data_IF_349480060324
#
_entry.id   IF_349480060324
#
_cell.length_a   1.000
_cell.length_b   1.000
_cell.length_c   1.000
_cell.angle_alpha   90.00
_cell.angle_beta   90.00
_cell.angle_gamma   90.00
#
_symmetry.space_group_name_H-M   'P 1'
#
loop_
_entity.id
_entity.type
_entity.pdbx_description
1 polymer ?
#
# COMPACT_ATOMS: atom_id res chain seq x y z
N UNK A 1 -38.93 -63.43 -17.75
CA UNK A 1 -37.54 -62.66 -17.05
C UNK A 1 -36.66 -62.63 -18.28
N UNK A 2 -37.21 -62.19 -19.14
CA UNK A 2 -36.52 -61.51 -20.37
C UNK A 2 -36.73 -60.08 -21.09
N UNK A 3 -37.33 -58.77 -20.36
CA UNK A 3 -37.90 -57.81 -21.09
C UNK A 3 -37.05 -56.35 -20.73
N UNK A 4 -36.66 -56.26 -19.25
CA UNK A 4 -36.53 -55.11 -18.74
C UNK A 4 -34.88 -54.75 -18.97
N UNK A 5 -34.11 -55.12 -19.67
CA UNK A 5 -32.72 -55.00 -19.78
C UNK A 5 -32.54 -54.18 -20.77
N UNK A 6 -33.17 -53.88 -21.81
CA UNK A 6 -32.90 -52.88 -23.17
C UNK A 6 -33.37 -51.87 -23.15
N UNK A 7 -34.03 -51.43 -21.59
CA UNK A 7 -34.50 -49.73 -21.91
C UNK A 7 -33.73 -49.00 -21.10
N UNK A 8 -32.69 -49.95 -20.02
CA UNK A 8 -31.74 -48.81 -19.35
C UNK A 8 -30.44 -48.63 -19.77
N UNK A 9 -30.41 -48.92 -21.26
CA UNK A 9 -29.17 -48.88 -21.72
C UNK A 9 -29.01 -48.08 -22.67
N UNK A 10 -30.21 -46.95 -23.07
CA UNK A 10 -30.02 -46.29 -24.08
C UNK A 10 -30.53 -44.81 -23.16
N UNK A 11 -30.92 -44.61 -21.46
CA UNK A 11 -31.31 -43.33 -21.66
C UNK A 11 -29.97 -43.01 -20.37
N UNK A 12 -28.87 -44.02 -20.61
CA UNK A 12 -27.37 -43.81 -20.04
C UNK A 12 -26.65 -43.36 -20.86
N UNK A 13 -26.49 -43.08 -21.93
CA UNK A 13 -25.90 -42.77 -22.96
C UNK A 13 -25.39 -41.42 -23.74
N UNK A 14 -27.09 -40.37 -23.47
CA UNK A 14 -27.26 -39.21 -23.42
C UNK A 14 -26.50 -38.15 -22.79
N UNK A 15 -26.84 -38.58 -21.95
CA UNK A 15 -25.66 -37.30 -20.70
C UNK A 15 -24.94 -37.13 -20.11
N UNK A 16 -23.70 -37.54 -21.25
CA UNK A 16 -22.00 -37.02 -20.97
C UNK A 16 -21.95 -35.98 -22.26
N UNK A 17 -22.87 -35.78 -23.24
CA UNK A 17 -22.42 -35.38 -24.55
C UNK A 17 -23.12 -33.50 -24.35
N UNK A 18 -23.53 -32.88 -23.35
CA UNK A 18 -23.53 -31.51 -23.40
C UNK A 18 -22.67 -30.93 -22.33
N UNK A 19 -22.23 -29.47 -22.88
CA UNK A 19 -21.09 -28.83 -22.11
C UNK A 19 -19.48 -29.36 -22.22
N UNK A 20 -18.79 -29.79 -23.28
CA UNK A 20 -17.75 -28.90 -23.44
C UNK A 20 -17.57 -27.82 -24.11
N UNK A 21 -17.86 -26.77 -22.86
CA UNK A 21 -17.57 -25.49 -22.81
C UNK A 21 -16.27 -24.90 -23.15
N UNK A 22 -15.68 -24.71 -24.32
CA UNK A 22 -14.55 -24.48 -24.85
C UNK A 22 -15.08 -23.26 -24.44
N UNK A 23 -13.64 -22.78 -23.71
CA UNK A 23 -13.74 -20.94 -22.75
C UNK A 23 -12.27 -21.08 -23.44
N UNK A 24 -13.22 -20.57 -24.78
CA UNK A 24 -12.04 -19.11 -25.92
C UNK A 24 -12.39 -17.91 -24.96
N UNK A 25 -11.39 -18.25 -23.47
CA UNK A 25 -10.94 -16.98 -23.16
C UNK A 25 -9.60 -16.21 -24.21
N UNK A 26 -10.25 -15.13 -24.59
CA UNK A 26 -9.60 -14.46 -25.59
C UNK A 26 -8.34 -14.39 -25.18
N UNK A 27 -7.19 -14.41 -25.11
CA UNK A 27 -6.05 -14.10 -24.08
C UNK A 27 -6.19 -13.01 -25.24
N UNK A 28 -6.35 -11.73 -24.52
CA UNK A 28 -5.93 -10.79 -24.36
C UNK A 28 -4.25 -10.58 -24.61
N UNK A 29 -3.75 -10.26 -25.26
CA UNK A 29 -2.08 -10.85 -25.63
C UNK A 29 -1.49 -9.60 -24.69
N UNK A 30 -0.79 -10.42 -23.56
CA UNK A 30 0.03 -9.66 -22.81
C UNK A 30 1.10 -8.99 -24.28
N UNK A 31 1.20 -7.30 -23.77
CA UNK A 31 1.60 -6.98 -24.76
C UNK A 31 3.13 -6.55 -23.68
N UNK A 32 3.98 -7.49 -23.89
CA UNK A 32 5.33 -7.47 -23.34
C UNK A 32 5.72 -5.73 -23.08
N UNK A 33 6.08 -5.10 -22.25
CA UNK A 33 6.55 -4.04 -22.59
C UNK A 33 7.92 -4.26 -23.20
N UNK A 34 8.13 -3.12 -24.52
CA UNK A 34 8.97 -2.87 -24.61
C UNK A 34 10.34 -2.50 -23.52
N UNK A 35 11.15 -2.68 -23.51
CA UNK A 35 12.34 -2.92 -22.48
C UNK A 35 12.68 -0.98 -22.69
N UNK A 36 12.55 -0.01 -21.55
CA UNK A 36 12.49 1.08 -21.84
C UNK A 36 14.04 1.15 -21.83
N UNK A 37 14.44 2.07 -23.38
CA UNK A 37 15.65 2.76 -23.60
C UNK A 37 16.54 3.60 -22.12
N UNK A 38 16.33 2.84 -20.81
CA UNK A 38 16.71 3.33 -19.55
C UNK A 38 15.72 5.16 -19.30
N UNK A 39 14.71 5.15 -19.98
CA UNK A 39 14.24 6.39 -19.31
C UNK A 39 12.83 5.97 -18.71
N UNK A 40 13.03 6.45 -17.23
CA UNK A 40 12.63 6.57 -16.22
C UNK A 40 11.17 7.43 -15.93
N UNK A 41 9.86 7.37 -14.79
CA UNK A 41 8.68 8.03 -15.07
C UNK A 41 9.47 9.52 -14.30
N UNK A 42 10.32 8.94 -13.27
CA UNK A 42 11.08 10.16 -12.19
C UNK A 42 12.08 11.43 -13.44
N UNK A 43 12.67 11.01 -14.70
CA UNK A 43 13.46 11.45 -15.16
C UNK A 43 12.43 11.98 -16.64
N UNK A 44 11.05 11.65 -16.63
CA UNK A 44 10.37 12.21 -17.79
C UNK A 44 9.70 13.07 -17.48
N UNK A 45 9.64 13.31 -15.78
CA UNK A 45 8.66 14.27 -15.17
C UNK A 45 9.18 15.79 -14.70
N UNK A 46 8.50 16.94 -14.82
CA UNK A 46 9.45 18.08 -14.80
C UNK A 46 9.12 18.17 -13.34
N UNK A 47 8.39 17.62 -12.41
CA UNK A 47 7.92 17.66 -11.15
C UNK A 47 8.00 16.45 -10.75
N UNK A 48 8.59 16.44 -9.13
CA UNK A 48 8.36 15.48 -8.00
C UNK A 48 7.26 14.34 -8.78
N UNK A 49 7.83 13.34 -9.28
CA UNK A 49 6.43 11.78 -9.65
C UNK A 49 6.90 10.72 -8.61
N UNK A 50 5.77 10.49 -8.30
CA UNK A 50 5.66 9.39 -7.09
C UNK A 50 4.45 9.19 -6.78
N UNK A 51 4.47 8.16 -5.27
CA UNK A 51 3.42 7.76 -4.79
C UNK A 51 3.49 6.82 -3.61
N UNK A 52 2.15 6.73 -2.83
CA UNK A 52 2.05 6.39 -1.78
C UNK A 52 2.65 4.59 -1.96
N UNK A 53 3.60 4.34 -0.58
CA UNK A 53 4.29 2.81 -0.91
C UNK A 53 3.95 1.96 0.66
N UNK A 54 3.74 0.86 0.36
CA UNK A 54 3.51 0.27 1.71
C UNK A 54 4.41 -0.02 2.37
N UNK A 55 5.33 0.36 3.53
CA UNK A 55 6.37 0.08 4.43
C UNK A 55 6.44 -1.46 4.19
N UNK A 56 5.64 -1.88 4.32
CA UNK A 56 5.77 -3.65 4.55
C UNK A 56 5.86 -4.34 3.39
N UNK A 57 5.35 -4.14 1.99
CA UNK A 57 6.42 -4.27 0.97
C UNK A 57 7.50 -3.77 1.00
N UNK A 58 8.11 -2.45 0.69
CA UNK A 58 9.63 -1.95 0.67
C UNK A 58 10.14 -3.06 1.64
N UNK A 59 10.31 -3.37 2.96
CA UNK A 59 11.03 -4.10 3.54
C UNK A 59 11.12 -5.61 2.98
N UNK A 60 9.98 -6.29 2.73
CA UNK A 60 9.82 -7.76 2.48
C UNK A 60 10.15 -8.29 0.92
N UNK A 61 10.11 -6.84 -0.14
CA UNK A 61 9.44 -7.21 -1.64
C UNK A 61 10.89 -6.65 -2.08
N UNK A 62 12.20 -7.14 -2.86
CA UNK A 62 12.95 -6.61 -3.29
C UNK A 62 12.70 -5.76 -4.97
N UNK A 63 11.56 -6.48 -5.24
CA UNK A 63 11.81 -6.23 -6.66
C UNK A 63 10.57 -5.14 -6.69
N UNK A 64 9.56 -4.97 -5.29
CA UNK A 64 8.61 -3.75 -5.16
C UNK A 64 9.68 -2.02 -5.10
N UNK A 65 9.95 -2.27 -3.87
CA UNK A 65 11.89 -2.19 -3.81
C UNK A 65 12.29 -1.36 -4.88
N UNK A 66 12.64 -1.60 -5.79
CA UNK A 66 13.93 -1.91 -7.11
C UNK A 66 12.85 -1.01 -7.97
N UNK A 67 11.41 -1.22 -8.06
CA UNK A 67 10.85 -0.83 -8.80
C UNK A 67 10.54 0.88 -8.22
N UNK A 68 10.38 0.93 -7.09
CA UNK A 68 10.36 2.58 -6.38
C UNK A 68 11.33 3.36 -6.62
N UNK A 69 12.25 2.95 -5.86
CA UNK A 69 13.26 3.77 -6.16
C UNK A 69 13.94 3.97 -7.45
N UNK A 70 13.35 3.14 -8.49
CA UNK A 70 14.10 3.49 -9.92
C UNK A 70 13.03 4.45 -10.30
N UNK A 71 11.62 3.81 -10.36
CA UNK A 71 10.89 4.89 -11.06
C UNK A 71 10.56 6.07 -10.01
N UNK A 72 10.76 6.82 -8.94
CA UNK A 72 10.10 7.33 -8.05
C UNK A 72 11.11 8.53 -7.65
N UNK A 73 10.88 10.25 -7.85
CA UNK A 73 11.45 10.99 -7.15
C UNK A 73 10.82 11.26 -6.19
N UNK A 74 9.42 11.33 -5.73
CA UNK A 74 8.87 11.46 -4.22
C UNK A 74 8.29 10.28 -3.60
N UNK A 75 7.79 10.20 -2.37
CA UNK A 75 7.42 9.17 -1.48
C UNK A 75 6.23 9.87 -0.58
N UNK A 76 5.27 9.04 -0.44
CA UNK A 76 4.13 9.45 0.83
C UNK A 76 4.64 8.12 1.26
N UNK A 77 4.52 7.75 2.85
CA UNK A 77 3.93 6.38 3.28
C UNK A 77 2.50 6.19 3.38
N UNK A 78 2.43 5.31 3.53
CA UNK A 78 0.94 5.04 3.24
C UNK A 78 0.25 4.98 4.12
N UNK A 79 0.92 4.34 5.36
CA UNK A 79 0.16 4.57 6.77
C UNK A 79 1.04 5.21 7.90
N UNK A 80 2.52 4.71 7.97
CA UNK A 80 3.73 4.59 9.21
C UNK A 80 3.65 5.72 9.84
N UNK A 81 3.18 7.13 9.14
CA UNK A 81 3.53 8.32 9.54
C UNK A 81 2.26 9.11 9.84
N UNK A 82 0.68 8.26 10.13
CA UNK A 82 -0.24 8.94 10.43
C UNK A 82 -0.43 8.56 12.13
N UNK A 83 -0.74 9.96 12.33
CA UNK A 83 -1.10 9.73 14.45
C UNK A 83 -1.03 7.98 15.35
N UNK A 84 -2.17 7.39 14.17
CA UNK A 84 -2.40 5.94 14.53
C UNK A 84 -1.51 4.85 14.54
N UNK A 85 -0.45 5.19 14.04
CA UNK A 85 0.82 4.54 13.96
C UNK A 85 2.20 5.09 14.62
N UNK A 86 2.01 6.19 14.92
CA UNK A 86 3.16 6.72 15.22
C UNK A 86 3.02 7.09 16.67
N UNK A 87 1.57 7.19 16.84
CA UNK A 87 1.10 7.47 18.64
C UNK A 87 -0.22 6.76 19.10
N UNK A 88 -0.02 4.94 18.53
CA UNK A 88 -1.22 4.55 18.74
C UNK A 88 -1.84 4.43 20.25
N UNK A 89 -0.32 4.40 21.34
CA UNK A 89 -1.57 4.66 22.65
C UNK A 89 -0.81 6.21 23.32
N UNK A 90 -1.32 6.42 24.79
CA UNK A 90 -1.32 8.01 24.86
C UNK A 90 0.14 8.23 25.32
N UNK A 91 1.02 7.07 25.97
CA UNK A 91 1.90 7.56 26.58
C UNK A 91 3.46 6.64 25.29
N UNK A 92 3.38 5.56 24.40
CA UNK A 92 4.44 5.54 23.25
C UNK A 92 4.02 6.16 22.06
N UNK A 93 5.33 6.06 22.16
CA UNK A 93 5.77 6.57 20.64
C UNK A 93 6.77 5.31 19.34
N UNK A 94 6.10 5.07 18.47
CA UNK A 94 6.29 4.17 17.20
C UNK A 94 6.65 5.05 16.15
N UNK A 95 8.17 5.00 15.77
CA UNK A 95 8.69 5.56 14.83
C UNK A 95 9.26 5.11 13.78
N UNK A 96 9.78 3.44 13.97
CA UNK A 96 10.63 2.16 13.39
C UNK A 96 10.20 2.20 12.31
N UNK A 97 8.71 2.66 11.77
CA UNK A 97 8.07 2.14 10.55
C UNK A 97 8.56 3.39 9.46
N UNK A 98 8.39 4.64 9.92
CA UNK A 98 8.44 5.89 9.88
C UNK A 98 9.73 6.45 9.36
N UNK A 99 10.90 5.84 10.20
CA UNK A 99 12.10 6.05 10.20
C UNK A 99 12.74 5.71 8.94
N UNK A 100 12.71 4.04 8.94
CA UNK A 100 12.77 3.36 7.76
C UNK A 100 12.21 3.59 6.49
N UNK A 101 11.28 4.59 6.14
CA UNK A 101 11.08 4.68 4.85
C UNK A 101 11.52 6.30 4.45
N UNK A 102 11.93 6.97 5.78
CA UNK A 102 12.59 8.19 5.14
C UNK A 102 13.75 8.18 5.21
N UNK A 103 14.52 7.17 6.11
CA UNK A 103 15.92 6.72 6.08
C UNK A 103 16.26 6.62 4.13
N UNK A 104 15.44 5.85 3.61
CA UNK A 104 15.22 4.83 2.31
C UNK A 104 15.14 6.12 1.41
N UNK A 105 14.27 7.06 1.84
CA UNK A 105 13.94 8.34 0.92
C UNK A 105 15.38 9.26 0.65
N UNK A 106 16.17 9.62 1.71
CA UNK A 106 17.07 10.00 2.01
C UNK A 106 18.32 9.20 1.22
N UNK A 107 18.67 8.17 1.36
CA UNK A 107 19.67 7.45 0.86
C UNK A 107 19.74 7.46 -0.35
N UNK A 108 18.28 7.34 -1.54
CA UNK A 108 18.08 7.68 -2.47
C UNK A 108 17.56 9.09 -3.26
N UNK A 109 17.73 9.74 -2.47
CA UNK A 109 17.70 11.32 -3.04
C UNK A 109 16.04 11.13 -3.19
N UNK A 110 15.36 10.44 -3.07
CA UNK A 110 13.82 10.75 -2.78
C UNK A 110 13.16 11.68 -2.17
N UNK A 111 12.41 12.36 -2.49
CA UNK A 111 11.88 13.60 -1.77
C UNK A 111 10.35 12.69 -0.80
N UNK A 112 10.44 12.94 0.53
CA UNK A 112 9.38 12.39 0.99
C UNK A 112 8.57 13.37 1.70
N UNK A 113 7.02 12.99 1.18
CA UNK A 113 6.22 14.21 1.94
C UNK A 113 5.21 13.46 3.33
N UNK A 114 5.64 14.59 4.11
CA UNK A 114 4.42 14.19 5.34
C UNK A 114 3.46 14.21 5.44
N UNK A 115 3.01 12.53 5.66
CA UNK A 115 1.24 12.51 5.68
C UNK A 115 0.64 11.53 7.15
N UNK A 116 0.29 12.50 7.75
CA UNK A 116 -0.58 13.45 8.36
C UNK A 116 -0.23 13.46 9.67
N UNK A 117 -0.17 14.70 10.00
CA UNK A 117 -0.19 15.14 12.02
C UNK A 117 -1.48 14.51 12.12
N UNK A 118 -2.50 15.58 11.86
CA UNK A 118 -3.98 15.33 12.59
C UNK A 118 -5.02 14.95 11.57
N UNK A 119 -5.47 13.91 12.11
CA UNK A 119 -6.74 13.43 11.09
C UNK A 119 -7.90 12.86 11.73
N UNK A 120 -9.04 12.65 11.36
CA UNK A 120 -10.48 12.24 11.98
C UNK A 120 -10.21 10.78 12.19
N UNK A 121 -9.46 10.04 11.46
CA UNK A 121 -9.29 8.59 11.95
C UNK A 121 -8.09 8.13 12.70
N UNK A 122 -8.42 9.45 14.09
CA UNK A 122 -7.10 9.12 15.01
C UNK A 122 -6.94 7.63 16.00
N UNK A 123 -6.25 7.71 16.70
CA UNK A 123 -6.00 6.23 17.54
C UNK A 123 -7.11 6.36 18.47
N UNK A 124 -7.47 5.69 19.18
CA UNK A 124 -9.05 4.67 19.93
C UNK A 124 -8.78 5.93 21.04
N UNK A 125 -7.49 5.87 21.62
CA UNK A 125 -7.47 6.20 23.07
C UNK A 125 -7.63 7.79 22.59
N UNK A 126 -7.61 8.43 21.87
CA UNK A 126 -8.67 9.86 21.76
C UNK A 126 -9.66 9.97 21.89
N UNK A 127 -10.67 9.13 21.54
CA UNK A 127 -12.16 9.08 21.97
C UNK A 127 -12.52 8.88 23.24
N UNK A 128 -11.51 8.16 24.19
CA UNK A 128 -11.54 8.93 25.78
C UNK A 128 -10.37 9.58 26.23
N UNK A 129 -9.89 10.15 25.58
CA UNK A 129 -9.29 11.05 26.29
C UNK A 129 -9.79 12.51 26.66
N UNK A 130 -9.69 13.27 28.11
CA UNK A 130 -10.10 13.88 28.84
C UNK A 130 -9.34 15.15 29.40
N UNK A 131 -9.80 16.20 28.85
CA UNK A 131 -9.15 17.66 28.90
C UNK A 131 -9.65 18.00 28.55
N UNK A 132 -10.00 19.73 29.18
CA UNK A 132 -10.31 20.65 28.57
C UNK A 132 -9.70 21.46 27.69
N UNK A 133 -9.89 22.58 26.55
CA UNK A 133 -9.56 22.54 25.46
C UNK A 133 -7.81 22.87 25.35
N UNK A 134 -7.22 23.59 26.31
CA UNK A 134 -6.04 23.89 26.77
C UNK A 134 -5.25 22.46 26.79
N UNK A 135 -5.71 21.57 27.97
CA UNK A 135 -4.91 19.85 27.34
C UNK A 135 -4.86 19.56 25.98
N UNK A 136 -6.20 19.55 25.40
CA UNK A 136 -6.07 18.74 23.97
C UNK A 136 -5.23 19.87 23.04
N UNK A 137 -5.19 21.62 23.30
CA UNK A 137 -4.20 22.19 22.31
C UNK A 137 -3.13 21.57 22.60
N UNK A 138 -2.39 21.44 24.28
CA UNK A 138 -0.70 20.95 24.46
C UNK A 138 -0.49 19.79 23.97
N UNK A 139 -1.92 18.63 24.01
CA UNK A 139 -1.09 17.19 23.66
C UNK A 139 -1.27 17.26 22.33
N UNK A 140 -1.93 17.77 21.27
CA UNK A 140 -1.63 18.26 19.78
C UNK A 140 -0.29 18.75 19.17
N UNK A 141 -0.31 19.65 20.33
CA UNK A 141 1.08 20.81 19.50
C UNK A 141 2.12 19.79 19.82
N UNK A 142 2.07 19.82 21.44
CA UNK A 142 3.71 18.02 21.67
C UNK A 142 3.58 17.38 20.57
N UNK A 143 2.33 16.67 20.17
CA UNK A 143 2.27 15.51 18.95
C UNK A 143 2.88 16.18 18.04
N UNK A 144 2.29 17.32 16.98
CA UNK A 144 3.01 18.20 16.10
C UNK A 144 4.71 18.46 16.29
N UNK A 145 4.59 19.02 17.32
CA UNK A 145 6.20 19.20 17.15
C UNK A 145 7.33 18.33 17.68
N UNK A 146 6.77 17.03 18.30
CA UNK A 146 7.54 15.35 18.19
C UNK A 146 7.79 14.94 17.12
N UNK A 147 6.51 15.06 16.01
CA UNK A 147 7.08 14.15 14.76
C UNK A 147 7.69 15.50 13.76
N UNK A 148 7.35 16.95 13.88
CA UNK A 148 7.72 17.72 12.87
C UNK A 148 9.19 18.01 12.89
N UNK A 149 9.75 17.70 14.41
CA UNK A 149 10.86 18.19 15.24
C UNK A 149 11.98 16.99 14.85
N UNK A 150 11.30 15.96 14.95
CA UNK A 150 12.46 14.33 14.36
C UNK A 150 12.68 14.00 12.69
N UNK A 151 11.81 14.66 12.40
CA UNK A 151 12.01 14.37 10.59
C UNK A 151 12.48 16.43 9.98
N UNK A 152 12.57 17.13 10.67
CA UNK A 152 13.18 18.51 10.54
C UNK A 152 14.77 18.21 9.50
N UNK A 153 13.89 18.71 8.28
CA UNK A 153 15.25 18.58 7.11
C UNK A 153 14.83 17.85 6.34
N UNK A 154 14.22 16.93 6.44
CA UNK A 154 14.28 15.34 5.91
C UNK A 154 13.03 15.06 5.26
N UNK A 155 12.02 15.58 5.87
CA UNK A 155 10.70 15.85 5.24
C UNK A 155 10.26 16.57 5.04
N UNK A 156 9.17 16.92 3.70
CA UNK A 156 9.07 18.17 3.18
C UNK A 156 7.10 18.31 2.81
#
# INVERSE_FOLDING_TARGET
MKTYKRLFAVTLLLLFAACSKENTATKIPYITPEESDGVTLKSSASFPWGAAVNVGLMKSNAAYRALVEKEMSSLTSENEMKMSRIRSSQTAWYFTDADYIVSFAQEHNIRIHGHTLIWHRSPAWLDTYQGDAAAWEAMFQEYIQTVVGRYKGKVA
#
